data_IF_907811566797
#
_entry.id   IF_907811566797
#
_cell.length_a   1.000
_cell.length_b   1.000
_cell.length_c   1.000
_cell.angle_alpha   90.00
_cell.angle_beta   90.00
_cell.angle_gamma   90.00
#
_symmetry.space_group_name_H-M   'P 1'
#
loop_
_entity.id
_entity.type
_entity.pdbx_description
1 polymer ?
#
# COMPACT_ATOMS: atom_id res chain seq x y z
N UNK A 1 -6.67 -8.15 -9.46
CA UNK A 1 -8.05 -8.02 -8.66
C UNK A 1 -8.35 -7.23 -6.94
N UNK A 2 -7.52 -7.76 -5.91
CA UNK A 2 -6.99 -7.49 -4.90
C UNK A 2 -6.56 -5.42 -4.66
N UNK A 3 -6.59 -4.84 -6.00
CA UNK A 3 -6.05 -3.99 -6.09
C UNK A 3 -7.22 -2.96 -6.07
N UNK A 4 -8.34 -3.86 -6.59
CA UNK A 4 -9.61 -2.80 -6.97
C UNK A 4 -10.39 -3.12 -5.44
N UNK A 5 -9.58 -3.76 -4.92
CA UNK A 5 -10.69 -4.02 -3.37
C UNK A 5 -10.12 -2.74 -2.88
N UNK A 6 -8.83 -2.80 -2.50
CA UNK A 6 -8.16 -1.65 -1.82
C UNK A 6 -9.40 0.06 -2.38
N UNK A 7 -9.43 -0.04 -3.40
CA UNK A 7 -10.09 1.18 -4.29
C UNK A 7 -11.34 1.01 -3.70
N UNK A 8 -12.15 -0.14 -3.63
CA UNK A 8 -13.72 0.13 -3.07
C UNK A 8 -13.86 -0.21 -1.77
N UNK A 9 -13.06 -0.28 -0.79
CA UNK A 9 -13.13 0.04 0.56
C UNK A 9 -12.78 1.78 0.83
N UNK A 10 -11.73 1.85 0.40
CA UNK A 10 -11.52 3.42 0.25
C UNK A 10 -12.67 4.39 -0.13
N UNK A 11 -13.49 4.34 -0.97
CA UNK A 11 -14.64 4.53 -1.59
C UNK A 11 -15.69 4.57 -0.41
N UNK A 12 -16.00 2.81 -0.45
CA UNK A 12 -16.99 2.66 1.03
C UNK A 12 -16.54 3.80 2.19
N UNK A 13 -15.29 3.88 2.44
CA UNK A 13 -14.53 4.55 3.52
C UNK A 13 -15.61 6.09 3.45
N UNK A 14 -15.00 6.55 2.46
CA UNK A 14 -15.64 8.32 2.15
C UNK A 14 -16.89 8.25 2.14
N UNK A 15 -17.53 7.46 1.45
CA UNK A 15 -19.34 7.53 1.59
C UNK A 15 -19.55 7.66 2.77
N UNK A 16 -19.35 6.58 3.38
CA UNK A 16 -19.95 6.63 5.19
C UNK A 16 -19.42 7.70 6.02
N UNK A 17 -18.00 8.54 5.57
CA UNK A 17 -17.44 9.34 6.49
C UNK A 17 -18.06 10.64 6.15
N UNK A 18 -19.44 10.71 5.02
CA UNK A 18 -20.32 11.87 4.34
C UNK A 18 -21.22 11.91 6.11
N UNK A 19 -22.07 10.85 6.47
CA UNK A 19 -22.92 10.71 7.90
C UNK A 19 -22.35 10.68 8.76
N UNK A 20 -21.04 9.99 9.20
CA UNK A 20 -20.50 9.66 10.43
C UNK A 20 -19.01 10.40 10.73
N UNK A 21 -18.78 9.72 12.19
CA UNK A 21 -17.91 10.07 12.37
C UNK A 21 -16.42 9.04 12.21
N UNK A 22 -14.95 9.54 11.70
CA UNK A 22 -14.02 8.89 11.30
C UNK A 22 -13.88 7.60 12.85
N UNK A 23 -14.09 7.95 13.78
CA UNK A 23 -13.88 7.21 15.10
C UNK A 23 -15.06 6.12 15.47
N UNK A 24 -16.47 5.81 14.37
CA UNK A 24 -17.29 5.28 14.38
C UNK A 24 -16.17 3.61 14.73
N UNK A 25 -17.32 2.82 14.97
CA UNK A 25 -16.45 1.20 14.68
C UNK A 25 -16.42 0.70 13.02
N UNK A 26 -17.27 0.99 12.54
CA UNK A 26 -17.15 0.85 10.78
C UNK A 26 -16.34 1.20 10.41
N UNK A 27 -15.83 3.19 11.04
CA UNK A 27 -15.19 3.46 9.99
C UNK A 27 -13.80 3.27 10.38
N UNK A 28 -13.77 2.68 11.18
CA UNK A 28 -12.02 1.84 12.00
C UNK A 28 -11.92 1.02 11.47
N UNK A 29 -12.78 -0.40 11.43
CA UNK A 29 -12.91 -1.45 10.47
C UNK A 29 -12.78 -1.26 8.79
N UNK A 30 -13.61 -0.30 8.11
CA UNK A 30 -12.95 -0.01 6.99
C UNK A 30 -11.39 0.77 6.58
N UNK A 31 -11.03 1.25 7.52
CA UNK A 31 -10.02 2.10 7.67
C UNK A 31 -8.91 0.91 7.47
N UNK A 32 -8.71 0.62 8.73
CA UNK A 32 -7.84 -1.09 8.77
C UNK A 32 -7.95 -2.01 7.66
N UNK A 33 -9.00 -2.52 7.34
CA UNK A 33 -9.17 -3.37 6.01
C UNK A 33 -8.30 -2.73 5.12
N UNK A 34 -8.86 -1.42 4.65
CA UNK A 34 -8.34 -1.24 3.41
C UNK A 34 -6.35 -0.86 3.17
N UNK A 35 -5.79 -0.61 5.10
CA UNK A 35 -4.83 -0.54 4.94
C UNK A 35 -3.64 -2.05 5.09
N UNK A 36 -4.58 -2.71 5.35
CA UNK A 36 -4.17 -4.16 5.20
C UNK A 36 -4.38 -4.69 3.91
N UNK A 37 -4.93 -4.18 2.69
CA UNK A 37 -4.92 -4.09 1.07
C UNK A 37 -4.15 -3.46 0.57
N UNK A 38 -3.99 -2.14 0.87
CA UNK A 38 -2.70 -1.30 -0.08
C UNK A 38 -1.81 -1.67 -0.26
N UNK A 39 -0.41 -2.35 0.52
CA UNK A 39 0.17 -2.90 -0.25
C UNK A 39 0.10 -4.14 -1.29
N UNK A 40 -1.15 -4.46 -1.48
CA UNK A 40 -0.99 -5.81 -2.86
C UNK A 40 -1.33 -4.95 -3.80
N UNK A 41 -1.40 -3.53 -3.78
CA UNK A 41 -1.91 -2.76 -5.20
C UNK A 41 -0.15 -2.57 -5.41
N UNK A 42 0.50 -2.33 -4.68
CA UNK A 42 1.99 -2.51 -5.12
C UNK A 42 3.22 -3.34 -5.40
N UNK A 43 2.53 -4.28 -4.51
CA UNK A 43 3.75 -5.71 -4.59
C UNK A 43 3.67 -6.42 -6.32
N UNK A 44 2.70 -5.95 -6.57
CA UNK A 44 3.12 -6.84 -8.38
C UNK A 44 4.66 -6.15 -8.78
N UNK A 45 4.76 -5.01 -8.47
CA UNK A 45 6.24 -4.46 -8.70
C UNK A 45 7.51 -5.82 -8.76
N UNK A 46 7.18 -6.24 -7.74
CA UNK A 46 8.25 -7.18 -6.91
C UNK A 46 7.65 -8.66 -7.76
N UNK A 47 6.86 -8.77 -8.68
CA UNK A 47 6.36 -10.09 -9.31
C UNK A 47 7.20 -10.52 -10.57
N UNK A 48 8.09 -8.98 -11.08
CA UNK A 48 9.16 -9.29 -12.06
C UNK A 48 10.17 -10.04 -11.95
N UNK A 49 10.38 -11.05 -10.71
CA UNK A 49 11.69 -11.61 -10.87
C UNK A 49 11.62 -13.02 -10.97
N UNK A 50 10.23 -13.12 -11.22
CA UNK A 50 9.59 -14.88 -11.62
C UNK A 50 9.33 -14.75 -13.20
N UNK A 51 9.64 -14.04 -14.26
CA UNK A 51 9.69 -14.13 -15.81
C UNK A 51 10.68 -14.94 -16.15
N UNK A 52 10.42 -16.33 -16.13
CA UNK A 52 11.29 -17.38 -16.53
C UNK A 52 11.27 -17.08 -18.39
N UNK A 53 12.74 -17.59 -18.66
CA UNK A 53 12.73 -17.38 -20.33
C UNK A 53 12.04 -19.16 -20.85
N UNK A 54 10.86 -18.13 -21.25
CA UNK A 54 10.05 -19.63 -21.95
C UNK A 54 9.76 -19.37 -23.44
N UNK A 55 10.39 -18.52 -23.90
CA UNK A 55 10.32 -18.84 -25.28
C UNK A 55 9.60 -17.02 -25.67
N UNK A 56 10.42 -16.16 -26.88
CA UNK A 56 10.30 -15.36 -27.32
C UNK A 56 8.93 -14.32 -27.15
N UNK A 57 8.19 -15.31 -27.76
CA UNK A 57 6.53 -15.03 -27.70
C UNK A 57 5.87 -14.95 -26.69
N UNK A 58 6.21 -15.90 -25.47
CA UNK A 58 5.58 -16.36 -24.09
C UNK A 58 5.64 -15.14 -23.23
N UNK A 59 7.37 -14.69 -23.49
CA UNK A 59 7.81 -13.89 -22.81
C UNK A 59 7.37 -12.28 -22.62
N UNK A 60 6.63 -11.78 -24.27
CA UNK A 60 6.54 -10.80 -24.31
C UNK A 60 4.69 -10.79 -23.99
N UNK A 61 3.94 -11.69 -23.68
CA UNK A 61 2.88 -11.56 -23.28
C UNK A 61 2.63 -11.56 -21.71
N UNK A 62 3.79 -12.52 -21.49
CA UNK A 62 3.89 -12.11 -19.49
C UNK A 62 4.48 -10.68 -19.06
N UNK A 63 5.24 -10.15 -19.88
CA UNK A 63 5.76 -8.70 -19.41
C UNK A 63 4.63 -7.93 -19.40
N UNK A 64 4.01 -8.33 -20.95
CA UNK A 64 2.48 -7.02 -21.14
C UNK A 64 1.51 -7.30 -20.22
N UNK A 65 1.24 -8.48 -19.81
CA UNK A 65 0.29 -9.09 -18.39
C UNK A 65 0.58 -8.26 -17.39
N UNK A 66 1.78 -8.52 -16.71
CA UNK A 66 2.43 -7.71 -15.86
C UNK A 66 2.38 -6.61 -15.70
N UNK A 67 2.55 -5.95 -16.74
CA UNK A 67 3.03 -4.81 -16.92
C UNK A 67 1.04 -3.80 -16.87
N UNK A 68 0.34 -4.67 -17.24
CA UNK A 68 -0.92 -3.97 -17.43
C UNK A 68 -2.02 -4.41 -15.40
N UNK A 69 -1.29 -5.38 -15.57
CA UNK A 69 -1.91 -5.99 -13.91
C UNK A 69 -0.93 -4.54 -12.63
N UNK A 70 0.09 -4.41 -13.28
CA UNK A 70 0.83 -3.25 -12.33
C UNK A 70 0.23 -1.78 -12.83
N UNK A 71 -0.02 -1.50 -14.01
CA UNK A 71 -0.34 -0.35 -14.05
C UNK A 71 -2.17 0.05 -13.11
N UNK A 72 -2.79 -0.94 -13.68
CA UNK A 72 -3.93 -0.82 -13.30
C UNK A 72 -4.06 -1.12 -11.40
N UNK A 73 -3.01 -1.91 -10.92
CA UNK A 73 -3.08 -1.80 -9.10
C UNK A 73 -2.13 -0.72 -9.00
N UNK A 74 -1.19 0.08 -9.31
CA UNK A 74 -0.81 1.56 -8.74
C UNK A 74 -1.82 2.47 -9.15
N UNK A 75 -2.45 2.49 -10.30
CA UNK A 75 -3.75 3.35 -10.19
C UNK A 75 -4.77 3.49 -9.31
N UNK A 76 -5.15 2.21 -9.20
CA UNK A 76 -6.26 1.81 -7.71
C UNK A 76 -5.58 2.28 -6.37
N UNK A 77 -4.42 1.66 -6.09
CA UNK A 77 -3.31 1.88 -4.78
C UNK A 77 -3.71 3.67 -4.54
N UNK A 78 -3.22 4.42 -5.70
CA UNK A 78 -2.96 6.07 -5.93
C UNK A 78 -4.17 6.74 -5.71
N UNK A 79 -5.21 5.86 -6.17
CA UNK A 79 -6.53 7.13 -6.11
C UNK A 79 -7.02 6.53 -4.87
N UNK A 80 -7.02 5.65 -4.02
CA UNK A 80 -7.46 4.85 -3.21
C UNK A 80 -6.83 5.83 -1.99
N UNK A 81 -5.41 6.42 -1.87
CA UNK A 81 -4.75 7.25 -1.08
C UNK A 81 -4.99 8.21 -1.40
N UNK A 82 -5.51 8.82 -2.28
CA UNK A 82 -6.22 10.13 -2.59
C UNK A 82 -7.19 10.39 -2.25
N UNK A 83 -7.88 9.37 -1.81
CA UNK A 83 -9.36 9.91 -1.75
C UNK A 83 -9.18 10.06 0.07
N UNK A 84 -8.60 9.00 0.82
CA UNK A 84 -7.78 9.08 1.98
C UNK A 84 -7.52 10.55 2.38
N UNK A 85 -6.28 10.64 1.87
CA UNK A 85 -6.07 11.83 1.80
C UNK A 85 -6.82 12.91 1.89
N UNK A 86 -7.30 13.35 0.45
CA UNK A 86 -8.46 14.14 0.80
C UNK A 86 -9.50 14.72 1.77
N UNK A 87 -10.29 13.15 2.48
CA UNK A 87 -10.69 13.12 3.55
C UNK A 87 -9.95 13.54 5.10
N UNK A 88 -9.03 13.20 5.24
CA UNK A 88 -7.80 13.62 6.13
C UNK A 88 -8.02 15.23 6.23
N UNK A 89 -7.52 15.61 4.88
CA UNK A 89 -7.37 17.19 4.64
C UNK A 89 -8.53 18.23 5.22
N UNK A 90 -10.04 17.40 5.22
CA UNK A 90 -11.16 18.11 5.93
C UNK A 90 -10.94 18.37 7.29
N UNK A 91 -10.47 17.45 8.13
CA UNK A 91 -10.28 17.59 9.05
C UNK A 91 -9.00 18.03 10.06
N UNK A 92 -7.88 17.97 9.41
CA UNK A 92 -6.75 18.07 9.74
C UNK A 92 -5.87 19.01 9.23
N UNK A 93 -4.54 19.29 9.90
CA UNK A 93 -3.63 20.57 8.82
C UNK A 93 -3.17 19.68 7.64
N UNK A 94 -2.62 20.61 6.95
CA UNK A 94 -1.91 19.89 5.72
C UNK A 94 -0.79 19.56 6.10
N UNK A 95 -0.06 19.72 7.17
CA UNK A 95 1.11 19.03 7.79
C UNK A 95 0.87 17.49 8.44
N UNK A 96 -0.15 17.52 8.97
CA UNK A 96 -0.87 16.30 9.75
C UNK A 96 -1.16 14.87 8.84
N UNK A 97 -1.85 15.84 8.10
CA UNK A 97 -2.58 15.00 6.84
C UNK A 97 -1.44 14.37 5.95
N UNK A 98 -0.26 15.36 5.32
CA UNK A 98 0.57 14.92 4.73
C UNK A 98 1.70 14.10 5.79
N UNK A 99 1.85 13.95 6.93
CA UNK A 99 2.44 13.11 7.69
C UNK A 99 1.96 11.67 7.97
N UNK A 100 0.63 11.69 8.30
CA UNK A 100 0.03 10.46 7.89
C UNK A 100 -0.13 9.37 6.41
N UNK A 101 -0.18 10.16 5.78
CA UNK A 101 0.02 9.89 4.54
C UNK A 101 1.32 8.96 4.37
N UNK A 102 2.22 9.60 4.47
CA UNK A 102 3.97 9.37 4.45
C UNK A 102 3.86 7.83 5.60
N UNK A 103 3.53 8.03 6.89
CA UNK A 103 3.37 6.96 7.61
C UNK A 103 2.74 5.62 6.85
N UNK A 104 1.41 6.14 6.13
CA UNK A 104 1.22 5.04 5.42
C UNK A 104 1.61 4.51 4.31
N UNK A 105 2.70 5.32 4.03
CA UNK A 105 3.05 4.55 2.69
C UNK A 105 4.82 4.14 2.70
N UNK A 106 4.64 4.38 4.38
CA UNK A 106 6.16 3.71 4.88
C UNK A 106 5.72 2.29 5.71
N UNK A 107 4.56 2.20 5.98
CA UNK A 107 3.47 0.72 6.60
C UNK A 107 3.63 -0.20 5.48
N UNK A 108 3.06 0.41 4.15
CA UNK A 108 2.97 -0.63 2.98
C UNK A 108 4.09 -0.91 2.39
N UNK A 109 5.08 -0.15 2.30
CA UNK A 109 6.42 -0.32 1.74
C UNK A 109 6.75 -1.67 2.73
N UNK A 110 6.88 -1.62 4.12
CA UNK A 110 7.30 -2.93 4.81
C UNK A 110 6.91 -4.02 4.91
N UNK A 111 5.19 -3.76 4.64
CA UNK A 111 4.97 -4.61 4.49
C UNK A 111 4.90 -5.78 3.03
N UNK A 112 4.94 -4.88 1.83
CA UNK A 112 5.44 -5.40 0.88
C UNK A 112 6.82 -6.06 0.60
N UNK A 113 8.02 -5.86 1.87
CA UNK A 113 9.27 -6.06 2.19
C UNK A 113 8.50 -7.80 2.75
N UNK A 114 8.04 -7.49 3.78
CA UNK A 114 7.15 -8.64 4.95
C UNK A 114 6.55 -10.07 3.75
N UNK A 115 5.87 -9.39 3.04
CA UNK A 115 4.85 -10.41 1.82
C UNK A 115 6.04 -10.87 0.67
N UNK A 116 7.32 -10.22 0.28
CA UNK A 116 8.23 -10.74 -0.38
C UNK A 116 9.15 -11.69 0.72
N UNK A 117 9.88 -11.40 1.72
CA UNK A 117 10.85 -12.35 1.91
C UNK A 117 10.29 -12.83 2.76
N UNK A 118 8.80 -13.06 3.66
CA UNK A 118 8.55 -14.27 4.42
C UNK A 118 7.45 -14.77 3.43
N UNK A 119 6.81 -14.50 2.70
CA UNK A 119 5.42 -15.42 2.12
C UNK A 119 4.35 -14.90 2.78
N UNK A 120 4.77 -13.80 3.95
CA UNK A 120 3.03 -13.63 4.51
C UNK A 120 2.08 -12.77 3.88
N UNK A 121 0.88 -13.55 3.66
CA UNK A 121 -0.30 -12.44 2.75
C UNK A 121 -0.95 -11.38 3.79
N UNK A 122 -1.47 -10.61 2.88
CA UNK A 122 -2.49 -9.80 4.02
C UNK A 122 -3.62 -10.59 4.93
N UNK A 123 -3.97 -11.60 4.24
CA UNK A 123 -4.55 -12.96 5.03
C UNK A 123 -4.02 -13.59 6.41
N UNK A 124 -2.90 -13.22 6.31
CA UNK A 124 -2.39 -13.91 7.87
C UNK A 124 -2.20 -12.70 8.83
N UNK A 125 -1.89 -11.72 8.56
CA UNK A 125 -1.91 -10.52 9.46
C UNK A 125 -3.82 -10.46 10.02
N UNK A 126 -5.00 -10.64 9.03
CA UNK A 126 -6.05 -10.47 9.44
C UNK A 126 -6.49 -11.93 10.42
N UNK A 127 -5.57 -12.97 9.95
CA UNK A 127 -6.17 -14.27 10.68
C UNK A 127 -5.32 -14.42 11.97
N UNK A 128 -4.13 -14.29 11.95
CA UNK A 128 -3.07 -14.29 13.25
C UNK A 128 -1.91 -13.38 13.53
N UNK A 129 -2.09 -11.78 13.94
CA UNK A 129 -1.73 -10.89 14.13
C UNK A 129 -0.79 -11.34 15.36
N UNK A 130 -0.72 -12.25 16.60
CA UNK A 130 0.09 -12.11 17.18
C UNK A 130 0.98 -13.04 17.09
N UNK A 131 0.85 -14.16 15.77
CA UNK A 131 2.31 -15.03 15.22
C UNK A 131 3.15 -13.88 14.49
N UNK A 132 2.66 -12.99 14.27
CA UNK A 132 3.26 -12.10 13.06
C UNK A 132 3.84 -11.17 14.10
N UNK A 133 3.67 -10.62 14.84
CA UNK A 133 4.49 -9.50 16.05
C UNK A 133 5.46 -10.50 16.89
N UNK A 134 5.17 -11.79 16.97
CA UNK A 134 6.16 -12.58 17.73
C UNK A 134 7.22 -12.79 16.98
N UNK A 135 7.32 -13.24 15.56
CA UNK A 135 8.38 -13.52 14.99
C UNK A 135 8.95 -11.99 13.81
N UNK A 136 8.37 -11.15 14.02
CA UNK A 136 8.80 -9.81 13.46
C UNK A 136 9.56 -9.18 14.93
N UNK A 137 8.72 -9.11 15.88
CA UNK A 137 9.54 -8.80 16.96
C UNK A 137 11.36 -8.81 17.23
N UNK A 138 11.99 -9.82 16.78
CA UNK A 138 13.36 -9.25 16.95
C UNK A 138 13.97 -8.69 15.83
N UNK A 139 13.15 -8.63 14.57
CA UNK A 139 13.68 -7.91 13.15
C UNK A 139 13.22 -6.10 13.51
N UNK A 140 12.32 -6.35 14.35
CA UNK A 140 11.52 -4.61 14.91
C UNK A 140 12.65 -3.94 16.32
N UNK A 141 13.04 -5.12 16.49
CA UNK A 141 13.68 -4.76 17.91
C UNK A 141 15.60 -4.69 17.95
N UNK A 142 16.39 -5.16 16.36
CA UNK A 142 16.90 -5.08 15.88
C UNK A 142 16.96 -4.89 14.62
N UNK A 143 16.52 -3.62 13.94
CA UNK A 143 16.62 -3.17 12.47
C UNK A 143 17.69 -3.17 11.56
N UNK A 144 18.97 -2.58 12.65
CA UNK A 144 20.40 -2.58 11.90
C UNK A 144 20.95 -3.53 11.62
N UNK A 145 20.84 -4.79 12.27
CA UNK A 145 21.03 -6.24 11.68
C UNK A 145 20.44 -6.92 10.83
N UNK A 146 19.60 -6.05 10.41
CA UNK A 146 18.96 -6.88 9.07
C UNK A 146 19.07 -5.74 7.74
N UNK A 147 19.90 -5.32 7.11
CA UNK A 147 20.35 -4.20 6.26
C UNK A 147 19.07 -4.24 4.93
N UNK A 148 19.02 -5.47 4.24
CA UNK A 148 18.56 -5.67 3.58
C UNK A 148 16.43 -5.22 3.70
N UNK A 149 16.17 -5.62 5.01
CA UNK A 149 14.82 -4.75 5.12
C UNK A 149 15.05 -3.31 4.96
N UNK A 150 15.68 -2.86 5.75
CA UNK A 150 16.05 -1.20 5.44
C UNK A 150 15.89 -0.69 3.86
N UNK A 151 16.87 -1.52 3.54
CA UNK A 151 17.48 -0.75 2.02
C UNK A 151 16.12 -1.21 1.29
N UNK A 152 15.08 -2.18 1.66
CA UNK A 152 14.22 -2.85 0.50
C UNK A 152 12.83 -1.64 0.81
N UNK A 153 12.50 -1.61 2.19
CA UNK A 153 11.43 -0.78 2.60
C UNK A 153 11.68 0.40 2.47
N UNK A 154 13.16 0.87 2.57
CA UNK A 154 13.37 2.10 2.07
C UNK A 154 13.29 2.93 0.78
N UNK A 155 13.98 1.97 -0.03
CA UNK A 155 13.56 1.76 -1.52
C UNK A 155 12.22 1.98 -1.73
N UNK A 156 11.01 1.12 -1.36
CA UNK A 156 9.71 1.50 -1.95
C UNK A 156 9.12 2.88 -1.79
N UNK A 157 9.32 2.79 -0.26
CA UNK A 157 8.80 4.33 0.38
C UNK A 157 9.05 5.36 -0.46
N UNK A 158 10.82 5.54 -1.40
CA UNK A 158 10.95 6.39 -1.73
C UNK A 158 10.70 6.62 -2.95
N UNK A 159 10.38 5.59 -3.90
CA UNK A 159 9.85 5.04 -4.99
C UNK A 159 7.88 5.47 -5.17
N UNK A 160 7.36 5.23 -4.10
CA UNK A 160 6.18 5.32 -4.08
C UNK A 160 5.94 6.29 -3.41
N UNK A 161 6.34 7.24 -2.72
CA UNK A 161 6.46 8.38 -2.26
C UNK A 161 6.56 9.15 -2.78
N UNK A 162 7.43 9.09 -4.21
CA UNK A 162 7.93 10.25 -5.10
C UNK A 162 6.55 10.43 -6.34
N UNK A 163 6.20 9.08 -6.10
CA UNK A 163 5.12 9.11 -7.50
C UNK A 163 3.97 9.66 -6.80
N UNK A 164 3.69 9.52 -5.56
CA UNK A 164 2.19 9.89 -4.81
C UNK A 164 2.29 11.67 -4.87
N UNK A 165 3.58 11.74 -4.75
CA UNK A 165 3.59 13.78 -4.45
C UNK A 165 3.78 14.20 -5.79
N UNK A 166 3.97 13.57 -6.64
CA UNK A 166 3.79 13.93 -7.89
C UNK A 166 2.26 14.03 -8.60
N UNK A 167 1.70 12.60 -7.98
CA UNK A 167 0.26 12.79 -8.51
C UNK A 167 -0.12 13.47 -7.88
N UNK A 168 0.10 14.17 -6.56
CA UNK A 168 -0.91 15.10 -5.59
C UNK A 168 -0.29 16.03 -6.16
N UNK A 169 0.97 16.70 -6.39
CA UNK A 169 1.14 18.35 -7.05
C UNK A 169 0.17 18.35 -8.47
N UNK A 170 -0.12 17.58 -9.16
CA UNK A 170 -0.28 17.54 -10.34
C UNK A 170 -2.61 17.36 -9.95
N UNK A 171 -2.85 17.17 -9.31
CA UNK A 171 -4.11 17.05 -8.66
C UNK A 171 -4.81 18.00 -7.71
N UNK A 172 -3.51 18.52 -7.29
CA UNK A 172 -3.96 19.62 -5.97
C UNK A 172 -4.82 20.53 -6.63
N UNK A 173 -6.15 20.99 -6.22
CA UNK A 173 -7.08 21.83 -6.94
C UNK A 173 -5.87 23.17 -6.36
N UNK A 174 -5.64 23.67 -7.28
CA UNK A 174 -5.18 25.06 -7.37
C UNK A 174 -5.93 26.12 -6.62
N UNK A 175 -5.82 26.47 -5.19
CA UNK A 175 -6.46 27.80 -4.15
C UNK A 175 -6.63 29.13 -5.15
#
# INVERSE_FOLDING_TARGET
>A
LLAWLALSLAWLLVRYLKDHRWLSWPALGLTLLWLALLPNTWYVMTDFIHIEDTGEISQLYDIALINTLLASGFLAGFTSLFLVHRQLLKRLSHWRAALIIGLVILAASFAIYLGRDLRWNSWDVLTNPGGLLLNTADRLTDPFGHPRMLNVTGLLFVVIGSLYLTIWQLVKPKN
#
